data_IF_654872313806
#
_entry.id   IF_654872313806
#
_cell.length_a   1.000
_cell.length_b   1.000
_cell.length_c   1.000
_cell.angle_alpha   90.00
_cell.angle_beta   90.00
_cell.angle_gamma   90.00
#
_symmetry.space_group_name_H-M   'P 1'
#
loop_
_entity.id
_entity.type
_entity.pdbx_description
1 polymer ?
#
# COMPACT_ATOMS: atom_id res chain seq x y z
N UNK A 1 8.56 8.06 -4.22
CA UNK A 1 7.50 8.81 -3.15
C UNK A 1 7.18 8.19 -1.67
N UNK A 2 7.83 9.28 -0.32
CA UNK A 2 7.00 7.97 0.85
C UNK A 2 5.60 8.06 1.33
N UNK A 3 5.27 6.80 1.18
CA UNK A 3 3.61 7.03 1.55
C UNK A 3 3.45 6.77 3.15
N UNK A 4 2.73 6.89 3.83
CA UNK A 4 2.77 7.48 5.27
C UNK A 4 1.98 5.89 5.66
N UNK A 5 2.78 4.86 6.57
CA UNK A 5 2.25 3.57 6.83
C UNK A 5 2.05 3.72 8.36
N UNK A 6 0.51 3.21 8.88
CA UNK A 6 -0.31 3.37 10.07
C UNK A 6 -0.06 2.04 10.74
N UNK A 7 -0.44 0.59 10.10
CA UNK A 7 -0.09 -0.74 10.33
C UNK A 7 0.67 -1.48 11.71
N UNK A 8 1.76 -0.85 11.86
CA UNK A 8 2.19 -0.96 12.49
C UNK A 8 2.31 -0.12 14.35
N UNK A 9 1.24 0.68 13.61
CA UNK A 9 0.53 1.35 15.39
C UNK A 9 -0.64 0.81 16.09
N UNK A 10 -1.08 1.29 17.20
CA UNK A 10 -2.25 1.07 17.58
C UNK A 10 -2.28 0.44 18.76
N UNK A 11 -3.54 0.20 19.82
CA UNK A 11 -3.33 -0.19 21.16
C UNK A 11 -3.34 -1.80 21.29
N UNK A 12 -3.24 -2.38 22.29
CA UNK A 12 -2.73 -3.77 22.79
C UNK A 12 -3.97 -4.80 22.31
N UNK A 13 -5.14 -3.73 22.00
CA UNK A 13 -6.72 -4.89 21.62
C UNK A 13 -6.65 -5.00 19.62
N UNK A 14 -5.64 -4.93 19.15
CA UNK A 14 -5.50 -4.96 17.97
C UNK A 14 -4.47 -5.25 17.69
N UNK A 15 -4.00 -6.72 16.53
CA UNK A 15 -3.06 -7.35 16.09
C UNK A 15 -2.21 -6.04 14.93
N UNK A 16 -0.98 -5.75 14.99
CA UNK A 16 -0.44 -4.79 14.49
C UNK A 16 1.14 -5.76 13.76
N UNK A 17 1.47 -5.30 12.30
CA UNK A 17 2.25 -6.05 11.13
C UNK A 17 3.43 -4.29 11.25
N UNK A 18 4.49 -4.70 11.90
CA UNK A 18 5.75 -3.49 11.76
C UNK A 18 6.06 -3.54 10.41
N UNK A 19 6.07 -2.28 9.85
CA UNK A 19 6.83 -2.19 8.87
C UNK A 19 7.48 -0.49 8.90
N UNK A 20 8.41 -0.12 8.33
CA UNK A 20 8.78 1.75 8.09
C UNK A 20 6.79 2.67 8.02
N UNK A 21 7.55 3.55 9.52
CA UNK A 21 6.60 4.45 9.07
C UNK A 21 6.33 5.30 7.63
N UNK A 22 6.87 5.60 6.70
CA UNK A 22 7.03 5.54 5.88
C UNK A 22 7.46 5.20 4.56
N UNK A 23 6.78 4.47 3.78
CA UNK A 23 7.05 3.73 2.93
C UNK A 23 7.31 3.82 0.74
N UNK A 24 8.73 4.01 0.83
CA UNK A 24 9.42 4.95 0.06
C UNK A 24 8.86 4.09 -1.59
N UNK A 25 7.92 4.33 -2.04
CA UNK A 25 7.99 3.64 -3.30
C UNK A 25 8.86 4.27 -4.73
N UNK A 26 8.74 3.29 -5.50
CA UNK A 26 9.19 4.15 -6.97
C UNK A 26 8.09 4.35 -8.09
N UNK A 27 7.83 5.79 -8.75
CA UNK A 27 7.01 5.90 -9.47
C UNK A 27 7.37 6.43 -10.49
N UNK A 28 6.74 6.24 -11.90
CA UNK A 28 7.07 6.69 -13.05
C UNK A 28 6.61 8.37 -13.20
N UNK A 29 7.76 9.01 -13.49
CA UNK A 29 7.42 10.80 -13.59
C UNK A 29 8.02 10.93 -14.81
N UNK A 30 7.13 12.19 -15.09
CA UNK A 30 7.55 13.08 -16.16
C UNK A 30 7.90 14.37 -15.63
N UNK A 31 8.86 14.95 -16.41
CA UNK A 31 8.78 16.27 -15.65
C UNK A 31 8.50 17.44 -16.96
N UNK A 32 7.72 18.53 -16.48
CA UNK A 32 7.19 19.24 -16.98
C UNK A 32 7.75 20.88 -16.47
N UNK A 33 7.88 21.99 -17.39
CA UNK A 33 7.61 23.38 -17.66
C UNK A 33 6.40 23.58 -17.19
N UNK A 34 6.75 24.60 -15.83
CA UNK A 34 5.66 25.23 -15.65
C UNK A 34 5.43 26.65 -16.20
N UNK A 35 4.18 27.28 -15.93
CA UNK A 35 3.97 28.62 -16.54
C UNK A 35 4.95 29.65 -16.07
N UNK A 36 5.67 29.04 -14.78
CA UNK A 36 6.22 30.73 -14.16
C UNK A 36 7.77 30.27 -14.47
N UNK A 37 7.79 29.25 -15.38
CA UNK A 37 9.13 28.88 -15.96
C UNK A 37 10.14 28.02 -15.45
N UNK A 38 9.41 27.77 -14.01
CA UNK A 38 10.22 26.52 -13.18
C UNK A 38 9.95 25.25 -13.64
N UNK A 39 10.50 23.98 -13.27
CA UNK A 39 10.02 22.39 -13.33
C UNK A 39 9.70 22.09 -12.47
N UNK A 40 8.99 20.81 -12.67
CA UNK A 40 7.83 19.96 -11.23
C UNK A 40 8.09 18.53 -12.04
N UNK A 41 8.30 17.74 -11.27
CA UNK A 41 7.70 16.48 -11.75
C UNK A 41 6.55 15.91 -11.50
N UNK A 42 5.88 15.06 -12.62
CA UNK A 42 4.45 15.09 -12.19
C UNK A 42 4.31 13.63 -11.92
N UNK A 43 2.81 12.70 -11.31
CA UNK A 43 3.23 11.51 -11.69
C UNK A 43 1.25 11.48 -11.73
N UNK A 44 0.31 10.29 -12.58
CA UNK A 44 -0.81 10.36 -12.34
C UNK A 44 -1.16 9.68 -11.02
N UNK A 45 -2.76 10.09 -10.50
CA UNK A 45 -3.19 9.11 -9.16
C UNK A 45 -3.31 7.64 -9.37
N UNK A 46 -3.40 7.53 -11.28
CA UNK A 46 -3.02 5.68 -11.14
C UNK A 46 -2.26 5.08 -10.49
N UNK A 47 -0.88 5.90 -11.04
CA UNK A 47 0.52 5.24 -10.70
C UNK A 47 0.34 5.38 -9.12
N UNK A 48 -0.15 6.61 -8.68
CA UNK A 48 0.23 6.57 -6.75
C UNK A 48 -0.73 5.49 -6.13
N UNK A 49 -1.51 5.25 -6.76
CA UNK A 49 -2.58 4.50 -5.94
C UNK A 49 -2.37 2.95 -6.27
N UNK A 50 -1.68 2.67 -7.11
CA UNK A 50 -0.56 1.27 -7.60
C UNK A 50 0.38 1.38 -6.17
N UNK A 51 1.00 2.18 -6.08
CA UNK A 51 2.09 2.13 -5.32
C UNK A 51 2.07 2.46 -3.79
N UNK A 52 0.57 2.62 -3.35
CA UNK A 52 -0.09 3.03 -2.52
C UNK A 52 -0.31 1.15 -1.82
N UNK A 53 -0.95 0.56 -3.43
CA UNK A 53 -1.19 -0.68 -2.86
C UNK A 53 0.21 -1.67 -2.84
N UNK A 54 0.88 -0.88 -2.65
CA UNK A 54 2.08 -1.80 -2.85
C UNK A 54 2.26 -3.05 -4.37
N UNK A 55 1.75 -2.98 -5.43
CA UNK A 55 1.70 -3.19 -6.67
C UNK A 55 3.19 -3.46 -7.21
N UNK A 56 3.72 -4.74 -7.71
CA UNK A 56 4.96 -4.64 -8.52
C UNK A 56 4.55 -4.13 -9.97
N UNK A 57 5.36 -3.63 -11.17
CA UNK A 57 5.34 -3.17 -11.74
C UNK A 57 6.13 -3.07 -12.72
N UNK A 58 7.27 -3.30 -12.70
CA UNK A 58 9.10 -3.51 -13.54
C UNK A 58 9.39 -2.87 -12.96
N UNK A 59 9.20 -1.93 -11.68
CA UNK A 59 10.78 -1.20 -11.18
C UNK A 59 11.38 -1.88 -9.81
N UNK A 60 11.13 -3.21 -9.39
CA UNK A 60 11.91 -3.54 -8.60
C UNK A 60 11.88 -2.93 -7.51
N UNK A 61 10.74 -2.74 -7.06
CA UNK A 61 10.28 -1.55 -5.94
C UNK A 61 10.21 -2.79 -4.57
N UNK A 62 10.89 -3.00 -3.66
CA UNK A 62 11.43 -3.41 -2.33
C UNK A 62 10.15 -3.40 -1.63
N UNK A 63 9.33 -2.02 -1.61
CA UNK A 63 7.80 -2.41 -0.53
C UNK A 63 6.96 -2.73 -1.67
N UNK A 64 6.77 -3.47 -2.76
CA UNK A 64 5.81 -4.05 -3.36
C UNK A 64 6.12 -5.36 -2.86
N UNK A 65 4.57 -5.88 -3.06
CA UNK A 65 4.64 -7.34 -2.85
C UNK A 65 5.11 -8.43 -4.46
N UNK A 66 5.29 -9.04 -4.29
CA UNK A 66 6.07 -9.93 -5.21
C UNK A 66 4.87 -10.93 -5.52
N UNK A 67 4.54 -11.84 -4.15
CA UNK A 67 3.21 -12.82 -4.29
C UNK A 67 2.38 -11.85 -3.38
N UNK A 68 0.94 -12.86 -3.43
CA UNK A 68 0.07 -12.83 -2.77
C UNK A 68 0.33 -13.16 -0.61
N UNK A 69 1.36 -14.00 -0.92
CA UNK A 69 2.05 -14.31 0.16
C UNK A 69 3.16 -13.56 1.15
N UNK A 70 3.32 -12.54 0.34
CA UNK A 70 4.37 -11.63 0.92
C UNK A 70 4.02 -10.61 2.04
N UNK A 71 4.35 -10.48 2.93
CA UNK A 71 3.94 -9.65 4.14
C UNK A 71 4.39 -8.44 3.65
N UNK A 72 3.74 -7.66 2.89
CA UNK A 72 4.08 -6.07 2.55
C UNK A 72 2.62 -5.62 2.81
N UNK A 73 2.77 -3.86 2.93
CA UNK A 73 1.32 -3.15 3.08
C UNK A 73 0.14 -3.49 2.23
N UNK A 74 -1.13 -4.08 2.81
CA UNK A 74 -2.11 -4.32 2.11
C UNK A 74 -1.90 -5.73 1.15
N UNK A 75 -1.46 -6.26 1.41
CA UNK A 75 -1.78 -7.97 1.05
C UNK A 75 -2.56 -8.85 1.33
N UNK A 76 -2.61 -10.16 1.09
CA UNK A 76 -3.72 -11.07 1.63
C UNK A 76 -2.99 -11.40 2.94
N UNK A 77 -1.46 -11.57 2.73
CA UNK A 77 -0.87 -12.04 4.28
C UNK A 77 -0.74 -11.21 5.02
N UNK A 78 -0.16 -9.99 4.73
CA UNK A 78 -0.39 -8.50 6.03
C UNK A 78 -2.18 -8.13 6.31
N UNK A 79 -2.84 -8.59 5.55
CA UNK A 79 -4.21 -8.37 5.90
C UNK A 79 -4.41 -9.78 7.53
N UNK A 80 -4.47 -11.09 6.85
CA UNK A 80 -4.68 -11.80 7.64
C UNK A 80 -3.86 -11.75 8.99
N UNK A 81 -2.77 -11.54 8.82
CA UNK A 81 -2.21 -10.80 10.37
C UNK A 81 -3.03 -9.89 11.40
N UNK A 82 -2.91 -8.63 10.30
CA UNK A 82 -3.95 -7.64 11.08
C UNK A 82 -5.52 -8.19 11.58
N UNK A 83 -5.96 -8.57 10.58
CA UNK A 83 -7.41 -9.05 10.96
C UNK A 83 -7.86 -10.52 11.40
N UNK A 84 -7.17 -11.39 11.34
CA UNK A 84 -7.35 -13.07 11.44
C UNK A 84 -8.12 -13.27 10.28
N UNK A 85 -8.43 -12.87 9.27
CA UNK A 85 -9.41 -13.44 8.36
C UNK A 85 -8.51 -14.30 7.16
N UNK A 86 -8.80 -15.83 7.23
CA UNK A 86 -7.28 -16.20 6.03
C UNK A 86 -7.45 -15.48 4.65
N UNK A 87 -6.28 -15.74 4.17
CA UNK A 87 -5.85 -15.00 3.14
C UNK A 87 -6.37 -15.65 1.49
N UNK A 88 -6.44 -16.96 2.20
CA UNK A 88 -7.53 -17.60 1.15
C UNK A 88 -8.75 -17.46 0.59
N UNK A 89 -9.20 -17.11 2.05
CA UNK A 89 -10.87 -16.38 1.99
C UNK A 89 -10.60 -14.84 1.42
N UNK A 90 -9.63 -14.21 1.62
CA UNK A 90 -9.31 -12.69 0.83
C UNK A 90 -9.21 -12.75 -0.29
N UNK A 91 -8.46 -14.04 -1.03
CA UNK A 91 -8.03 -13.98 -2.44
C UNK A 91 -9.48 -14.32 -3.23
N UNK A 92 -10.07 -15.46 -2.46
CA UNK A 92 -11.33 -16.00 -3.49
C UNK A 92 -12.74 -14.87 -3.81
N UNK A 93 -12.50 -14.25 -2.41
CA UNK A 93 -13.96 -13.25 -2.12
C UNK A 93 -14.03 -12.10 -3.25
N UNK A 94 -14.97 -12.24 -4.09
CA UNK A 94 -14.78 -11.46 -5.77
C UNK A 94 -15.19 -9.88 -5.60
N UNK A 95 -15.58 -9.63 -4.24
CA UNK A 95 -16.14 -7.80 -4.03
C UNK A 95 -15.72 -7.27 -3.29
N UNK A 96 -14.80 -6.27 -3.14
CA UNK A 96 -14.52 -4.87 -2.49
C UNK A 96 -14.85 -5.04 -1.05
N UNK A 97 -14.90 -5.91 0.00
CA UNK A 97 -15.35 -5.78 1.21
C UNK A 97 -13.80 -6.37 2.32
N UNK A 98 -12.54 -6.75 2.10
CA UNK A 98 -11.67 -7.10 2.45
C UNK A 98 -10.73 -5.67 2.73
N UNK A 99 -10.78 -4.88 1.72
CA UNK A 99 -10.56 -3.43 1.73
C UNK A 99 -11.45 -2.17 2.22
N UNK A 100 -12.07 -2.74 2.58
CA UNK A 100 -13.71 -1.93 3.04
C UNK A 100 -13.48 -1.99 5.21
N UNK A 101 -13.37 -3.55 5.26
CA UNK A 101 -12.70 -3.79 6.50
C UNK A 101 -11.45 -3.38 6.74
N UNK A 102 -10.12 -3.43 6.40
CA UNK A 102 -8.85 -3.23 6.19
C UNK A 102 -8.86 -1.62 6.57
N UNK A 103 -9.46 -1.50 5.92
CA UNK A 103 -9.45 0.70 5.93
C UNK A 103 -10.39 1.30 7.20
N UNK A 104 -11.09 0.19 7.43
CA UNK A 104 -11.93 0.58 9.03
C UNK A 104 -10.88 0.40 9.82
N UNK A 105 -10.11 -0.36 9.88
CA UNK A 105 -9.58 -1.13 11.64
C UNK A 105 -8.37 -0.28 11.37
N UNK A 106 -7.71 0.17 10.17
CA UNK A 106 -6.45 1.29 10.16
C UNK A 106 -6.32 2.71 10.65
N UNK A 107 -7.95 3.22 10.06
CA UNK A 107 -8.15 4.59 10.23
C UNK A 107 -9.17 4.84 11.71
N UNK A 108 -8.75 4.48 12.92
CA UNK A 108 -9.59 4.51 14.10
C UNK A 108 -8.40 4.52 15.23
#
# INVERSE_FOLDING_TARGET
MGFPYFGGDGTEHFNKVELENVLLHKLPVKRLQLADGSTALVTTVYDLTLANYGLERGLNDVNCATSYDDVKAYTPAWAEQITGVSRSQIIASPVNLPITLIKRTVVR
#
